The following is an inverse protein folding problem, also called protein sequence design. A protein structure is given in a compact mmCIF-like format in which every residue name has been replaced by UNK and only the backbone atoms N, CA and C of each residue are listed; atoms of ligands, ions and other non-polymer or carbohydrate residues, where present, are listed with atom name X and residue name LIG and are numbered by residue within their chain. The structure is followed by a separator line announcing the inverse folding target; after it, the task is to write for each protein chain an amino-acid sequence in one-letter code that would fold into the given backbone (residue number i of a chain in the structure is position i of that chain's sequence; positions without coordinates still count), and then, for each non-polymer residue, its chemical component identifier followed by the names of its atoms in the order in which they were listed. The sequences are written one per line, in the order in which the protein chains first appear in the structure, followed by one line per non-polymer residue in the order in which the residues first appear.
data_IF_762006432135
#
_entry.id   IF_762006432135
#
_cell.length_a   1.000
_cell.length_b   1.000
_cell.length_c   1.000
_cell.angle_alpha   90.00
_cell.angle_beta   90.00
_cell.angle_gamma   90.00
#
_symmetry.space_group_name_H-M   'P 1'
#
loop_
_entity.id
_entity.type
_entity.pdbx_description
1 polymer ?
#
# COMPACT_ATOMS: atom_id res chain seq x y z
N UNK A 1 24.19 -6.18 -20.43
CA UNK A 1 22.93 -6.56 -20.74
C UNK A 1 22.82 -5.96 -21.87
N UNK A 2 22.58 -4.60 -22.05
CA UNK A 2 22.50 -3.97 -23.51
C UNK A 2 23.54 -3.76 -24.15
N UNK A 3 25.08 -3.52 -24.06
CA UNK A 3 25.62 -4.17 -24.98
C UNK A 3 25.72 -5.40 -25.29
N UNK A 4 25.71 -6.50 -24.70
CA UNK A 4 25.53 -8.06 -25.16
C UNK A 4 24.43 -8.13 -25.76
N UNK A 5 23.39 -7.25 -26.20
CA UNK A 5 22.51 -7.65 -27.10
C UNK A 5 22.64 -6.64 -28.55
N UNK A 6 24.00 -6.07 -28.36
CA UNK A 6 23.91 -4.97 -29.68
C UNK A 6 22.92 -3.98 -29.56
N UNK A 7 22.10 -3.52 -28.26
CA UNK A 7 21.12 -2.51 -28.42
C UNK A 7 21.70 -1.36 -28.16
N UNK A 8 22.26 -0.68 -27.87
CA UNK A 8 23.43 0.77 -27.46
C UNK A 8 22.22 1.96 -28.11
N UNK A 9 22.51 1.53 -29.45
CA UNK A 9 21.38 2.49 -30.63
C UNK A 9 19.95 2.38 -30.68
N UNK A 10 19.36 1.98 -29.68
CA UNK A 10 18.22 1.41 -29.73
C UNK A 10 17.43 2.44 -28.91
N UNK A 11 16.55 3.47 -29.88
CA UNK A 11 15.91 4.64 -29.20
C UNK A 11 14.59 4.45 -28.37
N UNK A 12 14.42 3.23 -28.52
CA UNK A 12 13.16 3.38 -27.40
C UNK A 12 13.71 2.65 -25.84
N UNK A 13 14.93 2.21 -25.69
CA UNK A 13 15.48 1.70 -24.77
C UNK A 13 16.17 2.90 -24.22
N UNK A 14 16.91 3.48 -25.38
CA UNK A 14 17.15 5.23 -24.22
C UNK A 14 16.13 5.84 -23.77
N UNK A 15 15.66 5.84 -24.28
CA UNK A 15 13.84 6.84 -23.40
C UNK A 15 13.09 6.22 -22.87
N UNK A 16 12.69 4.47 -23.08
CA UNK A 16 12.55 4.27 -21.65
C UNK A 16 13.45 4.19 -20.60
N UNK A 17 14.95 4.33 -20.82
CA UNK A 17 15.61 3.98 -19.46
C UNK A 17 15.70 6.07 -18.72
N UNK A 18 15.43 6.62 -19.86
CA UNK A 18 15.66 8.08 -19.38
C UNK A 18 14.08 8.51 -18.49
N UNK A 19 13.44 7.42 -18.52
CA UNK A 19 12.03 8.18 -17.91
C UNK A 19 12.21 6.41 -16.90
N UNK A 20 13.47 6.87 -16.38
CA UNK A 20 13.35 5.20 -14.99
C UNK A 20 12.68 5.55 -14.13
N UNK A 21 12.50 6.75 -13.39
CA UNK A 21 12.31 7.10 -12.49
C UNK A 21 10.86 7.36 -12.37
N UNK A 22 9.92 6.74 -13.21
CA UNK A 22 8.21 7.09 -13.35
C UNK A 22 8.21 5.33 -12.63
N UNK A 23 9.37 4.37 -13.14
CA UNK A 23 8.84 3.19 -13.26
C UNK A 23 9.41 1.74 -12.38
N UNK A 24 11.02 2.51 -12.33
CA UNK A 24 11.63 1.60 -11.46
C UNK A 24 11.49 1.47 -9.93
N UNK A 25 11.65 0.52 -9.12
CA UNK A 25 11.44 0.89 -8.00
C UNK A 25 12.41 1.49 -7.34
N UNK A 26 13.24 1.21 -7.47
CA UNK A 26 14.89 1.61 -6.61
C UNK A 26 14.35 3.48 -6.46
N UNK A 27 13.85 4.31 -7.38
CA UNK A 27 13.20 5.42 -7.29
C UNK A 27 12.05 5.99 -7.05
N UNK A 28 11.11 5.09 -6.82
CA UNK A 28 9.86 5.25 -6.19
C UNK A 28 9.90 4.67 -5.08
N UNK A 29 10.92 4.74 -4.07
CA UNK A 29 10.91 4.50 -2.61
C UNK A 29 10.43 5.29 -2.00
N UNK A 30 10.86 6.68 -2.15
CA UNK A 30 10.30 7.50 -1.09
C UNK A 30 9.19 8.64 -1.99
N UNK A 31 8.61 7.55 -2.74
CA UNK A 31 6.90 8.33 -3.51
C UNK A 31 6.22 7.96 -3.05
N UNK A 32 5.32 9.01 -2.23
CA UNK A 32 3.97 8.18 -1.92
C UNK A 32 2.93 7.85 -3.07
N UNK A 33 2.33 6.45 -2.83
CA UNK A 33 1.91 5.51 -3.96
C UNK A 33 0.47 5.03 -3.62
N UNK A 34 0.61 5.40 -1.90
CA UNK A 34 -1.28 5.32 -1.52
C UNK A 34 -0.68 3.62 -1.68
N UNK A 35 0.02 2.63 -1.34
CA UNK A 35 -0.12 0.88 -2.01
C UNK A 35 0.08 0.73 -3.39
N UNK A 36 -0.51 1.90 -4.59
CA UNK A 36 -0.57 1.73 -5.65
C UNK A 36 0.65 1.06 -6.66
N UNK A 37 1.10 -0.05 -6.85
CA UNK A 37 2.22 0.07 -7.76
C UNK A 37 1.86 0.41 -9.60
N UNK A 38 2.65 0.76 -9.92
CA UNK A 38 2.46 1.18 -11.78
C UNK A 38 2.07 0.20 -12.44
N UNK A 39 1.58 -1.22 -12.29
CA UNK A 39 0.75 -2.35 -12.94
C UNK A 39 -0.40 -2.85 -12.22
N UNK A 40 -0.50 -2.21 -10.73
CA UNK A 40 -1.63 -2.97 -9.92
C UNK A 40 -3.09 -2.86 -10.65
N UNK A 41 -3.22 -1.40 -10.54
CA UNK A 41 -4.83 -0.95 -12.00
C UNK A 41 -4.59 -1.47 -12.69
N UNK A 42 -3.38 -1.89 -14.13
CA UNK A 42 -4.04 -2.88 -15.14
C UNK A 42 -4.07 -4.36 -14.89
N UNK A 43 -3.42 -4.48 -13.43
CA UNK A 43 -3.49 -6.24 -13.40
C UNK A 43 -4.86 -6.89 -12.23
N UNK A 44 -5.38 -5.35 -11.95
CA UNK A 44 -6.89 -5.56 -11.68
C UNK A 44 -7.81 -5.46 -12.72
N UNK A 45 -7.84 -4.67 -13.33
CA UNK A 45 -9.02 -4.80 -14.69
C UNK A 45 -8.33 -6.28 -15.36
N UNK A 46 -7.43 -6.31 -15.65
CA UNK A 46 -7.12 -7.95 -16.26
C UNK A 46 -7.41 -9.04 -15.71
N UNK A 47 -7.45 -8.91 -14.67
CA UNK A 47 -7.86 -10.24 -13.86
C UNK A 47 -9.32 -10.53 -13.77
N UNK A 48 -10.08 -9.15 -13.58
CA UNK A 48 -11.28 -9.18 -13.82
C UNK A 48 -11.71 -9.25 -15.39
N UNK A 49 -11.28 -8.67 -16.44
CA UNK A 49 -11.55 -8.92 -17.80
C UNK A 49 -11.51 -10.51 -18.22
N UNK A 50 -10.38 -11.01 -17.30
CA UNK A 50 -10.34 -12.55 -17.51
C UNK A 50 -11.44 -13.47 -17.13
N UNK A 51 -12.21 -13.07 -15.88
CA UNK A 51 -13.14 -14.26 -15.73
C UNK A 51 -14.55 -13.83 -17.14
N UNK A 52 -14.27 -12.85 -18.03
CA UNK A 52 -15.62 -12.69 -18.82
C UNK A 52 -15.20 -13.23 -20.26
N UNK A 53 -13.89 -12.73 -20.80
CA UNK A 53 -13.75 -12.97 -21.66
C UNK A 53 -12.64 -14.08 -21.88
N UNK A 54 -12.99 -14.98 -22.87
CA UNK A 54 -12.45 -16.11 -23.43
C UNK A 54 -11.41 -15.86 -24.77
N UNK A 55 -10.65 -16.91 -24.95
CA UNK A 55 -9.90 -16.45 -26.47
C UNK A 55 -10.59 -16.76 -27.87
N UNK A 56 -12.26 -17.29 -27.77
CA UNK A 56 -12.55 -17.92 -28.50
C UNK A 56 -13.71 -16.44 -28.72
N UNK A 57 -14.06 -15.76 -28.09
CA UNK A 57 -15.28 -15.22 -28.46
C UNK A 57 -15.48 -14.11 -29.31
N UNK A 58 -16.66 -14.32 -30.23
CA UNK A 58 -16.71 -13.24 -31.17
C UNK A 58 -16.64 -12.17 -31.09
N UNK A 59 -16.73 -10.77 -31.75
CA UNK A 59 -16.44 -9.05 -31.26
C UNK A 59 -17.98 -8.61 -30.94
N UNK A 60 -19.30 -9.31 -31.24
CA UNK A 60 -20.40 -9.75 -30.81
C UNK A 60 -20.23 -9.81 -28.96
N UNK A 61 -20.06 -10.67 -28.89
CA UNK A 61 -19.65 -11.86 -27.30
C UNK A 61 -18.69 -10.62 -26.35
N UNK A 62 -17.70 -10.49 -26.75
CA UNK A 62 -16.46 -9.60 -26.42
C UNK A 62 -17.39 -7.98 -26.18
N UNK A 63 -17.93 -7.35 -26.60
CA UNK A 63 -18.67 -5.97 -26.41
C UNK A 63 -19.77 -6.52 -25.06
N UNK A 64 -20.74 -7.85 -25.24
CA UNK A 64 -21.44 -7.91 -24.25
C UNK A 64 -20.99 -8.03 -22.82
N UNK A 65 -19.72 -9.40 -22.87
CA UNK A 65 -18.92 -9.20 -21.95
C UNK A 65 -18.56 -7.93 -21.58
N UNK A 66 -18.15 -7.00 -21.99
CA UNK A 66 -17.37 -6.03 -21.47
C UNK A 66 -17.88 -5.10 -20.82
N UNK A 67 -19.80 -5.13 -21.48
CA UNK A 67 -21.00 -4.57 -20.22
C UNK A 67 -21.58 -5.24 -19.22
N UNK A 68 -21.45 -6.40 -19.04
CA UNK A 68 -20.95 -7.02 -18.02
C UNK A 68 -20.81 -6.71 -16.61
N UNK A 69 -19.04 -6.89 -17.31
CA UNK A 69 -17.75 -6.36 -16.76
C UNK A 69 -18.03 -5.00 -15.95
N UNK A 70 -18.98 -3.91 -16.79
CA UNK A 70 -19.17 -2.82 -16.17
C UNK A 70 -20.08 -2.40 -15.00
N UNK A 71 -21.08 -3.36 -15.56
CA UNK A 71 -22.09 -4.05 -14.57
C UNK A 71 -21.77 -4.40 -13.21
N UNK A 72 -20.65 -5.47 -13.17
CA UNK A 72 -20.32 -6.11 -11.66
C UNK A 72 -19.64 -4.72 -11.43
N UNK A 73 -18.47 -4.38 -12.17
CA UNK A 73 -18.04 -3.20 -10.91
C UNK A 73 -18.80 -2.16 -10.38
N UNK A 74 -19.54 -1.72 -11.24
CA UNK A 74 -21.11 -0.83 -10.78
C UNK A 74 -21.65 -1.48 -9.54
N UNK A 75 -21.78 -2.81 -9.52
CA UNK A 75 -22.59 -3.22 -8.68
C UNK A 75 -21.74 -3.43 -7.32
N UNK A 76 -20.52 -4.01 -7.64
CA UNK A 76 -19.59 -4.04 -6.21
C UNK A 76 -19.73 -2.76 -5.59
N UNK A 77 -19.68 -1.76 -6.22
CA UNK A 77 -18.89 -0.37 -5.79
C UNK A 77 -20.74 -0.27 -5.10
N UNK A 78 -21.62 -0.47 -5.86
CA UNK A 78 -22.95 -0.04 -4.56
C UNK A 78 -22.98 -1.00 -3.52
N UNK A 79 -22.84 -1.94 -3.45
CA UNK A 79 -22.77 -3.29 -2.35
C UNK A 79 -21.66 -2.74 -1.60
N UNK A 80 -20.86 -2.34 -2.02
CA UNK A 80 -19.53 -1.74 -1.20
C UNK A 80 -19.62 -0.42 -0.25
N UNK A 81 -20.28 0.32 -0.99
CA UNK A 81 -21.47 1.70 -0.62
C UNK A 81 -21.67 1.25 0.53
N UNK A 82 -23.17 0.18 0.40
CA UNK A 82 -24.20 0.12 0.90
C UNK A 82 -24.15 -0.23 2.41
N UNK A 83 -22.55 -1.44 2.39
CA UNK A 83 -22.28 -2.00 3.48
C UNK A 83 -21.04 -0.67 4.42
N UNK A 84 -20.42 0.41 3.14
CA UNK A 84 -20.21 1.35 4.25
C UNK A 84 -21.21 2.19 5.29
N UNK A 85 -22.47 2.13 4.58
CA UNK A 85 -23.10 3.06 5.10
C UNK A 85 -23.98 2.50 5.95
N UNK A 86 -24.47 1.13 5.98
CA UNK A 86 -25.54 0.55 6.88
C UNK A 86 -24.69 -0.29 7.82
N UNK A 87 -23.35 -0.78 7.89
CA UNK A 87 -23.22 -1.48 8.90
C UNK A 87 -22.15 -1.10 9.71
N UNK A 88 -22.19 -1.08 11.19
CA UNK A 88 -21.06 -0.84 12.37
C UNK A 88 -19.86 -1.41 12.22
N UNK A 89 -19.22 -0.74 12.18
CA UNK A 89 -17.06 -1.03 12.48
C UNK A 89 -17.41 -1.06 13.79
N UNK A 90 -17.07 -2.67 14.42
CA UNK A 90 -16.85 -2.82 15.76
C UNK A 90 -15.44 -2.69 15.98
N UNK A 91 -15.11 -2.04 16.92
CA UNK A 91 -13.86 -1.72 17.30
C UNK A 91 -13.27 -3.04 18.02
N UNK A 92 -12.41 -3.57 18.37
CA UNK A 92 -12.06 -5.01 18.80
C UNK A 92 -10.18 -5.04 18.81
N UNK A 93 -9.91 -3.71 18.71
CA UNK A 93 -8.59 -3.63 19.34
C UNK A 93 -8.08 -3.07 20.44
N UNK A 94 -7.13 -3.26 21.36
CA UNK A 94 -7.04 -2.71 22.56
C UNK A 94 -6.53 -1.12 22.10
N UNK A 95 -6.54 -0.50 20.90
CA UNK A 95 -6.53 0.70 20.57
C UNK A 95 -7.86 1.57 20.15
N UNK A 96 -9.47 1.20 21.05
CA UNK A 96 -10.32 1.86 20.71
C UNK A 96 -10.69 3.40 20.51
N UNK A 97 -9.67 4.52 20.94
CA UNK A 97 -9.52 5.46 20.60
C UNK A 97 -8.72 5.73 18.82
N UNK A 98 -8.42 5.14 18.91
CA UNK A 98 -7.68 4.76 17.17
C UNK A 98 -8.45 4.60 16.16
N UNK A 99 -8.77 3.00 16.86
CA UNK A 99 -10.22 2.88 15.91
C UNK A 99 -11.49 3.95 15.38
N UNK A 100 -11.63 4.67 16.77
CA UNK A 100 -12.89 5.67 16.41
C UNK A 100 -12.24 6.77 15.63
N UNK A 101 -11.10 6.94 15.76
CA UNK A 101 -10.75 8.02 15.45
C UNK A 101 -10.81 7.79 13.51
N UNK A 102 -10.05 6.90 13.21
CA UNK A 102 -9.81 6.20 11.74
C UNK A 102 -11.33 5.90 11.17
N UNK A 103 -12.12 5.57 11.64
CA UNK A 103 -13.65 5.09 11.40
C UNK A 103 -14.44 5.97 10.90
N UNK A 104 -13.72 7.92 11.53
CA UNK A 104 -14.46 8.80 11.05
C UNK A 104 -14.02 9.48 9.94
N UNK A 105 -12.78 9.06 9.18
CA UNK A 105 -11.77 9.75 8.51
C UNK A 105 -11.82 9.07 7.64
N UNK A 106 -11.87 7.66 7.47
CA UNK A 106 -11.43 7.02 6.53
C UNK A 106 -12.32 5.70 6.02
N UNK A 107 -12.30 5.36 4.47
CA UNK A 107 -13.05 4.40 4.10
C UNK A 107 -13.19 3.00 4.69
N UNK A 108 -14.40 2.02 4.76
CA UNK A 108 -14.35 1.18 5.75
C UNK A 108 -12.91 0.08 5.30
N UNK A 109 -12.63 -0.19 4.20
CA UNK A 109 -11.88 -0.60 3.42
C UNK A 109 -10.07 -0.66 4.00
N UNK A 110 -9.56 0.80 4.50
CA UNK A 110 -9.09 1.33 4.96
C UNK A 110 -9.03 1.27 6.23
N UNK A 111 -10.29 1.27 6.90
CA UNK A 111 -10.22 0.50 8.21
C UNK A 111 -9.83 -0.50 8.80
N UNK A 112 -10.15 -0.97 7.54
CA UNK A 112 -9.35 -2.98 8.34
C UNK A 112 -8.19 -2.37 7.92
N UNK A 113 -7.54 -2.01 6.82
CA UNK A 113 -5.92 -1.99 6.46
C UNK A 113 -5.47 -1.51 7.79
N UNK A 114 -5.47 -0.27 8.59
CA UNK A 114 -5.21 0.34 9.89
C UNK A 114 -5.03 -0.88 10.62
N UNK A 115 -6.32 -1.48 11.05
CA UNK A 115 -7.00 -2.28 12.26
C UNK A 115 -5.94 -3.53 12.06
N UNK A 116 -5.77 -4.11 11.04
CA UNK A 116 -4.43 -5.62 9.98
C UNK A 116 -3.36 -4.68 10.71
N UNK A 117 -2.69 -3.28 10.23
CA UNK A 117 -1.12 -3.32 10.90
C UNK A 117 -1.50 -2.76 12.61
N UNK A 118 -2.55 -2.48 13.09
CA UNK A 118 -2.39 -2.16 14.64
C UNK A 118 -1.88 -3.78 15.37
N UNK A 119 -2.82 -4.79 14.57
CA UNK A 119 -2.94 -6.09 15.52
C UNK A 119 -0.86 -6.20 14.81
N UNK A 120 -1.09 -6.07 13.85
CA UNK A 120 0.36 -6.55 13.05
C UNK A 120 1.60 -5.95 14.69
N UNK A 121 1.44 -5.08 15.02
CA UNK A 121 2.19 -4.63 16.27
C UNK A 121 2.15 -5.47 17.48
N UNK A 122 1.23 -6.51 18.09
CA UNK A 122 1.96 -7.02 18.84
C UNK A 122 2.98 -8.61 18.42
N UNK A 123 2.95 -8.58 17.20
CA UNK A 123 4.29 -8.80 16.87
C UNK A 123 5.64 -8.17 16.63
N UNK A 124 5.28 -7.10 17.18
CA UNK A 124 6.70 -6.07 17.32
C UNK A 124 7.48 -5.95 18.80
N UNK A 125 8.80 -5.93 18.63
CA UNK A 125 9.65 -6.20 20.05
C UNK A 125 10.38 -4.99 20.22
N UNK A 126 10.43 -4.37 21.01
CA UNK A 126 12.09 -3.17 21.26
C UNK A 126 13.30 -3.50 22.02
N UNK A 127 13.77 -3.49 20.71
CA UNK A 127 15.65 -3.91 21.20
C UNK A 127 16.02 -3.06 22.07
N UNK A 128 15.97 -1.53 21.98
CA UNK A 128 16.41 -0.40 21.85
C UNK A 128 16.05 0.85 22.38
N UNK A 129 15.82 2.12 22.59
CA UNK A 129 15.13 3.30 22.57
C UNK A 129 16.39 4.45 22.82
N UNK A 130 16.68 5.06 22.62
CA UNK A 130 16.94 6.26 22.82
C UNK A 130 16.62 7.93 22.37
N UNK A 131 17.24 8.70 23.30
CA UNK A 131 16.60 9.93 23.53
C UNK A 131 18.21 10.79 23.06
N UNK A 132 17.97 11.81 22.08
CA UNK A 132 18.54 12.89 21.31
C UNK A 132 18.33 13.99 21.05
N UNK A 133 17.75 14.75 22.38
CA UNK A 133 17.33 16.05 22.38
C UNK A 133 15.78 15.77 22.52
N UNK A 134 15.30 16.60 21.07
CA UNK A 134 14.13 16.09 20.25
C UNK A 134 13.82 15.13 19.29
N UNK A 135 14.69 14.24 19.34
CA UNK A 135 14.20 12.99 19.05
C UNK A 135 14.59 11.80 19.57
N UNK A 136 13.94 10.62 19.63
CA UNK A 136 13.77 9.40 19.76
C UNK A 136 13.74 8.72 18.96
N UNK A 137 14.67 7.46 18.79
CA UNK A 137 15.12 6.65 18.06
C UNK A 137 14.39 5.02 18.79
N UNK A 138 14.18 4.18 18.42
CA UNK A 138 13.59 2.84 18.62
C UNK A 138 14.68 1.89 17.28
N UNK A 139 14.55 0.65 18.05
CA UNK A 139 15.07 -0.41 17.46
C UNK A 139 14.48 -1.51 17.50
N UNK A 140 13.63 -1.77 16.35
CA UNK A 140 12.43 -2.77 16.71
C UNK A 140 12.85 -4.11 15.61
N UNK A 141 12.05 -5.25 16.24
CA UNK A 141 12.15 -6.73 15.43
C UNK A 141 10.51 -7.01 15.44
N UNK A 142 10.78 -7.70 14.24
CA UNK A 142 9.12 -8.66 14.68
C UNK A 142 9.53 -10.28 14.98
N UNK A 143 8.67 -10.39 15.45
CA UNK A 143 8.65 -11.70 16.04
C UNK A 143 8.66 -12.82 15.08
N UNK A 144 9.24 -13.89 14.94
CA UNK A 144 10.08 -14.82 14.41
C UNK A 144 10.77 -14.33 12.99
N UNK A 145 11.13 -13.09 12.83
CA UNK A 145 12.06 -12.57 12.08
C UNK A 145 13.53 -11.95 12.47
N UNK A 146 14.10 -12.85 13.43
CA UNK A 146 15.14 -11.90 13.93
C UNK A 146 16.60 -11.54 13.29
N UNK A 147 16.53 -11.93 11.58
CA UNK A 147 17.89 -10.95 10.95
C UNK A 147 17.22 -9.61 10.75
N UNK A 148 15.83 -9.30 10.44
CA UNK A 148 15.33 -7.99 10.13
C UNK A 148 15.19 -6.98 11.51
N UNK A 149 15.90 -5.87 11.81
CA UNK A 149 15.79 -4.78 12.65
C UNK A 149 15.19 -3.90 11.30
N UNK A 150 14.58 -2.82 12.23
CA UNK A 150 13.81 -1.65 11.51
C UNK A 150 14.45 -0.45 12.95
N UNK A 151 14.66 0.57 12.24
CA UNK A 151 14.78 1.57 12.76
C UNK A 151 13.95 2.60 12.60
N UNK A 152 13.55 3.30 13.85
CA UNK A 152 11.94 4.61 13.98
C UNK A 152 12.55 5.38 14.65
N UNK A 153 12.81 6.51 13.80
CA UNK A 153 12.85 8.36 14.32
C UNK A 153 11.29 8.96 14.53
N UNK A 154 11.31 9.77 15.75
CA UNK A 154 10.37 10.67 16.04
C UNK A 154 10.77 11.48 16.50
N UNK A 155 10.95 13.07 15.85
CA UNK A 155 10.99 14.36 16.02
C UNK A 155 10.10 14.94 17.02
N UNK A 156 10.19 15.17 18.13
CA UNK A 156 9.09 15.77 18.01
C UNK A 156 8.76 17.21 18.23
N UNK A 157 9.95 18.01 17.18
CA UNK A 157 9.80 18.78 17.07
C UNK A 157 9.21 19.42 15.78
N UNK A 158 9.54 18.74 14.72
CA UNK A 158 8.09 18.65 13.64
C UNK A 158 7.28 17.35 13.73
N UNK A 159 7.05 16.77 14.29
CA UNK A 159 6.24 15.84 14.43
C UNK A 159 6.05 14.57 13.68
N UNK A 160 7.26 14.65 13.24
CA UNK A 160 8.05 14.20 11.82
C UNK A 160 7.91 12.38 12.60
N UNK A 161 8.25 11.49 11.69
CA UNK A 161 8.31 10.08 12.16
C UNK A 161 9.32 9.79 10.49
N UNK A 162 10.31 8.91 11.16
CA UNK A 162 11.20 8.46 9.70
C UNK A 162 11.13 6.50 10.26
N UNK A 163 11.13 6.09 9.04
CA UNK A 163 11.63 4.31 9.33
C UNK A 163 12.76 3.87 8.35
N UNK A 164 13.41 3.09 8.70
CA UNK A 164 14.16 2.49 7.95
C UNK A 164 13.67 1.65 6.82
N UNK A 165 12.24 1.13 6.90
CA UNK A 165 11.16 0.37 5.83
C UNK A 165 11.31 1.11 4.65
N UNK A 166 11.01 2.69 5.14
CA UNK A 166 10.28 3.58 3.89
C UNK A 166 9.10 3.28 3.71
N UNK A 167 8.40 2.29 4.73
CA UNK A 167 6.71 1.90 4.12
C UNK A 167 5.84 3.57 4.48
N UNK A 168 6.10 4.29 5.59
CA UNK A 168 5.28 5.23 5.76
C UNK A 168 5.23 6.10 4.42
N UNK A 169 6.69 6.78 4.18
CA UNK A 169 7.07 7.38 2.83
C UNK A 169 6.09 7.04 1.49
N UNK A 170 5.89 5.63 1.25
CA UNK A 170 5.60 4.77 0.13
C UNK A 170 3.87 4.53 0.20
N UNK A 171 3.89 4.39 1.56
CA UNK A 171 2.03 3.59 1.58
C UNK A 171 1.34 4.59 2.47
N UNK A 172 1.93 5.61 3.39
CA UNK A 172 1.10 6.49 4.40
C UNK A 172 0.52 5.65 5.68
N UNK A 173 0.85 4.41 6.01
CA UNK A 173 0.52 3.37 6.55
C UNK A 173 0.88 3.78 8.20
N UNK A 174 0.20 3.81 9.34
CA UNK A 174 0.18 4.59 10.16
C UNK A 174 0.91 3.68 11.38
N UNK A 175 1.66 2.76 11.38
CA UNK A 175 1.65 1.53 12.40
C UNK A 175 3.27 2.07 13.31
N UNK A 176 4.35 2.43 12.11
CA UNK A 176 5.34 3.24 12.71
C UNK A 176 4.86 4.74 13.94
N UNK A 177 3.68 5.02 13.99
CA UNK A 177 3.72 6.18 14.32
C UNK A 177 3.33 6.27 16.31
N UNK A 178 2.63 5.34 16.32
CA UNK A 178 1.94 5.48 17.81
C UNK A 178 2.36 5.21 18.96
N UNK A 179 3.50 4.63 18.66
CA UNK A 179 4.73 4.30 19.78
C UNK A 179 5.09 4.97 20.86
N UNK A 180 4.75 6.39 20.61
CA UNK A 180 5.53 7.34 21.24
C UNK A 180 4.22 8.30 21.87
N UNK A 181 2.82 7.89 21.98
CA UNK A 181 2.19 8.04 23.25
C UNK A 181 1.72 7.90 24.14
#
# INVERSE_FOLDING_TARGET
MVESFGLENNEWIGKTYEKREHWANAYLCDKFCAGVRTTSRCEGINSTLKKFIRSGNCLLELVENLDRVVKDYRNNEFMTNFKCLYSELVMTTGLESIEKAVSKVYTREIFFEVKKQIESVAALIVLHSESYGTIQKFMLRKFRRPRRVYTVLYDSSSENYECSCKLWNSLGSLVVIYFVQ
#
